data_IF_246393721787
#
_entry.id   IF_246393721787
#
_cell.length_a   1.000
_cell.length_b   1.000
_cell.length_c   1.000
_cell.angle_alpha   90.00
_cell.angle_beta   90.00
_cell.angle_gamma   90.00
#
_symmetry.space_group_name_H-M   'P 1'
#
loop_
_entity.id
_entity.type
_entity.pdbx_description
1 polymer ?
#
# COMPACT_ATOMS: atom_id res chain seq x y z
N UNK A 1 5.83 -13.12 -20.49
CA UNK A 1 4.68 -13.72 -21.13
C UNK A 1 3.90 -11.95 -21.50
N UNK A 2 4.05 -10.90 -22.07
CA UNK A 2 3.75 -9.83 -22.53
C UNK A 2 4.58 -9.08 -23.35
N UNK A 3 5.56 -9.97 -24.41
CA UNK A 3 5.86 -9.66 -25.28
C UNK A 3 6.00 -10.33 -26.64
N UNK A 4 5.10 -10.96 -26.61
CA UNK A 4 3.82 -10.79 -27.76
C UNK A 4 2.97 -9.88 -28.11
N UNK A 5 3.41 -8.44 -28.33
CA UNK A 5 2.53 -7.61 -28.28
C UNK A 5 1.66 -7.60 -29.56
N UNK A 6 2.26 -8.25 -30.82
CA UNK A 6 1.78 -8.82 -32.05
C UNK A 6 0.65 -9.65 -31.90
N UNK A 7 0.00 -9.95 -31.16
CA UNK A 7 -0.90 -11.21 -30.70
C UNK A 7 -2.00 -10.50 -29.80
N UNK A 8 -1.33 -9.18 -29.08
CA UNK A 8 -2.68 -8.99 -28.34
C UNK A 8 -3.95 -7.78 -29.57
N UNK A 9 -3.43 -7.73 -30.62
CA UNK A 9 -4.17 -7.17 -31.12
C UNK A 9 -5.17 -8.25 -32.06
N UNK A 10 -5.28 -9.15 -31.29
CA UNK A 10 -6.38 -10.40 -32.36
C UNK A 10 -7.53 -10.43 -31.39
N UNK A 11 -7.41 -9.67 -30.11
CA UNK A 11 -8.51 -9.95 -29.50
C UNK A 11 -8.89 -8.25 -28.57
N UNK A 12 -9.93 -7.82 -29.20
CA UNK A 12 -10.07 -6.29 -28.98
C UNK A 12 -10.88 -6.28 -27.48
N UNK A 13 -10.96 -7.37 -26.82
CA UNK A 13 -11.30 -6.92 -25.46
C UNK A 13 -9.75 -7.07 -24.77
N UNK A 14 -8.68 -7.74 -25.15
CA UNK A 14 -7.52 -7.88 -24.28
C UNK A 14 -6.95 -7.21 -23.51
N UNK A 15 -6.94 -6.19 -23.72
CA UNK A 15 -6.49 -4.72 -22.81
C UNK A 15 -7.49 -4.36 -21.66
N UNK A 16 -8.81 -4.73 -21.64
CA UNK A 16 -9.86 -4.27 -21.25
C UNK A 16 -9.52 -5.59 -19.73
N UNK A 17 -9.69 -7.13 -20.49
CA UNK A 17 -9.41 -8.08 -19.52
C UNK A 17 -7.84 -7.98 -18.63
N UNK A 18 -7.39 -7.49 -19.19
CA UNK A 18 -5.78 -7.48 -18.24
C UNK A 18 -5.84 -6.23 -17.50
N UNK A 19 -6.53 -4.80 -17.85
CA UNK A 19 -6.68 -4.13 -16.68
C UNK A 19 -7.87 -4.57 -15.61
N UNK A 20 -9.08 -5.57 -15.57
CA UNK A 20 -9.84 -6.25 -15.10
C UNK A 20 -8.75 -7.12 -14.05
N UNK A 21 -7.89 -7.69 -14.64
CA UNK A 21 -6.75 -8.88 -14.01
C UNK A 21 -5.93 -7.77 -12.98
N UNK A 22 -5.50 -6.73 -13.59
CA UNK A 22 -4.94 -5.98 -12.87
C UNK A 22 -5.50 -5.39 -11.65
N UNK A 23 -6.74 -4.92 -11.89
CA UNK A 23 -7.90 -4.48 -10.82
C UNK A 23 -7.94 -5.25 -9.44
N UNK A 24 -8.23 -6.59 -9.77
CA UNK A 24 -8.30 -7.69 -9.30
C UNK A 24 -7.22 -7.87 -7.88
N UNK A 25 -6.10 -8.11 -8.97
CA UNK A 25 -4.91 -8.27 -8.10
C UNK A 25 -3.47 -6.98 -8.65
N UNK A 26 -3.45 -5.72 -7.60
CA UNK A 26 -2.54 -5.30 -7.50
C UNK A 26 -1.01 -5.16 -7.04
N UNK A 27 -0.60 -6.51 -6.51
CA UNK A 27 0.57 -6.80 -6.06
C UNK A 27 0.96 -7.64 -7.62
N UNK A 28 0.49 -7.87 -8.34
CA UNK A 28 1.07 -8.63 -9.77
C UNK A 28 0.59 -7.33 -10.68
N UNK A 29 -0.41 -6.40 -10.57
CA UNK A 29 -0.37 -5.20 -11.68
C UNK A 29 0.94 -4.21 -11.23
N UNK A 30 1.34 -4.55 -10.07
CA UNK A 30 2.93 -3.66 -9.77
C UNK A 30 3.59 -4.33 -9.95
N UNK A 31 3.98 -5.58 -9.66
CA UNK A 31 5.19 -6.33 -10.57
C UNK A 31 5.60 -6.07 -12.23
N UNK A 32 4.50 -6.30 -12.90
CA UNK A 32 3.90 -6.17 -14.23
C UNK A 32 4.44 -4.59 -14.55
N UNK A 33 3.66 -3.61 -14.41
CA UNK A 33 3.64 -2.18 -14.55
C UNK A 33 4.70 -2.15 -13.84
N UNK A 34 5.14 -1.54 -13.04
CA UNK A 34 6.26 -0.67 -12.26
C UNK A 34 5.18 0.15 -11.27
N UNK A 35 3.41 0.24 -11.79
CA UNK A 35 2.98 1.59 -11.58
C UNK A 35 1.98 1.19 -10.40
N UNK A 36 1.56 1.56 -9.69
CA UNK A 36 0.24 1.67 -8.95
C UNK A 36 -0.48 3.03 -9.13
N UNK A 37 -1.76 3.02 -9.57
CA UNK A 37 -2.05 4.57 -9.92
C UNK A 37 -2.84 5.23 -8.31
N UNK A 38 -3.38 6.16 -8.79
CA UNK A 38 -4.17 7.05 -7.50
C UNK A 38 -5.15 6.38 -7.06
N UNK A 39 -5.64 5.36 -7.77
CA UNK A 39 -7.07 4.82 -7.54
C UNK A 39 -6.94 2.92 -7.06
N UNK A 40 -5.28 3.50 -7.29
CA UNK A 40 -4.67 1.77 -6.75
C UNK A 40 -4.97 1.51 -5.34
N UNK A 41 -5.59 1.15 -4.48
CA UNK A 41 -5.03 1.33 -2.67
C UNK A 41 -4.28 0.30 -1.97
N UNK A 42 -3.70 0.18 -1.67
CA UNK A 42 -2.87 -1.10 -0.96
C UNK A 42 -4.00 -1.23 0.05
N UNK A 43 -4.52 -2.22 -0.04
CA UNK A 43 -5.42 -2.86 1.16
C UNK A 43 -4.22 -4.18 2.44
N UNK A 44 -4.68 -4.17 3.10
CA UNK A 44 -4.32 -5.68 3.78
C UNK A 44 -4.18 -6.75 3.71
N UNK A 45 -3.11 -7.24 3.10
CA UNK A 45 -3.12 -8.57 2.25
C UNK A 45 -2.06 -8.06 1.04
N UNK A 46 -1.87 -6.90 0.62
CA UNK A 46 -1.01 -6.42 -0.57
C UNK A 46 0.67 -6.81 0.09
N UNK A 47 1.29 -7.17 -1.19
CA UNK A 47 2.65 -7.48 -1.41
C UNK A 47 3.50 -7.52 -2.38
N UNK A 48 4.26 -7.13 -2.18
CA UNK A 48 5.21 -6.66 -3.17
C UNK A 48 6.72 -7.18 -2.97
N UNK A 49 7.53 -8.12 -4.54
CA UNK A 49 9.25 -8.08 -4.19
C UNK A 49 9.72 -7.29 -4.47
N UNK A 50 10.73 -6.73 -3.44
CA UNK A 50 12.29 -5.34 -3.63
C UNK A 50 12.43 -5.49 -4.98
N UNK A 51 12.76 -6.62 -5.75
CA UNK A 51 13.30 -6.59 -7.40
C UNK A 51 12.47 -7.39 -7.79
N UNK A 52 12.41 -7.11 -8.87
CA UNK A 52 11.62 -8.19 -10.32
C UNK A 52 12.72 -9.08 -11.24
N UNK A 53 13.13 -9.98 -10.32
CA UNK A 53 14.16 -10.58 -10.93
C UNK A 53 13.92 -11.86 -11.14
N UNK A 54 13.09 -12.34 -10.34
CA UNK A 54 12.17 -13.68 -10.98
C UNK A 54 10.50 -13.65 -11.16
N UNK A 55 10.15 -14.86 -11.13
CA UNK A 55 8.41 -15.05 -11.49
C UNK A 55 7.89 -14.68 -10.51
N UNK A 56 6.85 -13.66 -10.40
CA UNK A 56 6.51 -13.19 -9.37
C UNK A 56 5.86 -14.25 -8.75
N UNK A 57 5.67 -14.12 -7.15
CA UNK A 57 5.79 -15.22 -6.45
C UNK A 57 4.35 -15.36 -5.91
N UNK A 58 3.70 -16.05 -6.13
CA UNK A 58 1.97 -16.52 -5.41
C UNK A 58 2.41 -16.88 -3.82
N UNK A 59 1.92 -16.00 -2.91
CA UNK A 59 2.34 -15.94 -0.98
C UNK A 59 2.05 -17.43 -0.64
N UNK A 60 1.13 -17.76 -1.09
CA UNK A 60 0.65 -19.08 -0.29
C UNK A 60 1.68 -20.36 -0.86
N UNK A 61 1.91 -20.67 -1.73
CA UNK A 61 3.13 -21.54 -2.67
C UNK A 61 4.00 -21.02 -1.62
N UNK A 62 4.75 -19.74 -1.46
CA UNK A 62 6.05 -19.37 -0.74
C UNK A 62 5.90 -19.81 0.94
N UNK A 63 4.75 -19.78 1.30
CA UNK A 63 4.36 -20.41 2.43
C UNK A 63 4.33 -21.85 2.96
N UNK A 64 3.82 -22.34 2.11
CA UNK A 64 3.36 -24.45 1.79
C UNK A 64 4.17 -24.66 1.69
N UNK A 65 5.68 -24.27 0.69
CA UNK A 65 6.27 -25.36 0.62
C UNK A 65 8.40 -24.22 1.27
N UNK A 66 7.94 -23.55 2.33
CA UNK A 66 8.81 -23.13 3.10
C UNK A 66 9.82 -22.59 2.42
N UNK A 67 10.28 -22.43 1.35
CA UNK A 67 11.32 -21.41 0.75
C UNK A 67 11.49 -20.21 0.75
N UNK A 68 12.91 -19.81 1.86
CA UNK A 68 13.03 -18.49 1.55
C UNK A 68 12.94 -17.88 -0.04
N UNK A 69 12.38 -16.98 -0.89
CA UNK A 69 13.08 -16.60 -1.56
C UNK A 69 13.97 -15.64 -1.58
N UNK A 70 15.08 -15.67 -2.64
CA UNK A 70 16.25 -14.66 -2.62
C UNK A 70 15.87 -13.42 -2.34
N UNK A 71 14.99 -12.63 -2.85
CA UNK A 71 14.90 -11.38 -2.96
C UNK A 71 13.68 -10.84 -1.31
N UNK A 72 13.60 -9.89 -0.65
CA UNK A 72 12.63 -9.85 0.64
C UNK A 72 11.05 -9.51 -0.28
N UNK A 73 10.41 -9.88 0.04
CA UNK A 73 8.68 -9.64 -0.27
C UNK A 73 8.23 -9.10 0.78
N UNK A 74 8.26 -7.54 0.82
CA UNK A 74 7.31 -6.70 1.44
C UNK A 74 5.71 -6.50 1.31
N UNK A 75 5.15 -7.02 2.87
CA UNK A 75 3.40 -7.08 3.44
C UNK A 75 3.07 -6.13 4.27
N UNK A 76 2.04 -5.56 3.28
CA UNK A 76 1.42 -4.58 4.07
C UNK A 76 -0.03 -4.97 4.91
N UNK A 77 0.22 -5.10 6.23
CA UNK A 77 -1.23 -5.53 7.12
C UNK A 77 -1.37 -5.16 7.92
N UNK A 78 -2.00 -3.81 8.19
CA UNK A 78 -2.21 -3.07 9.26
C UNK A 78 -3.43 -3.39 10.14
N UNK A 79 -3.94 -4.89 10.05
CA UNK A 79 -5.12 -5.20 10.79
C UNK A 79 -4.77 -5.67 12.29
N UNK A 80 -5.02 -4.33 12.82
CA UNK A 80 -5.41 -5.24 14.60
C UNK A 80 -6.48 -5.85 15.00
N UNK A 81 -5.99 -7.17 15.53
CA UNK A 81 -7.17 -8.35 16.00
C UNK A 81 -7.75 -7.35 17.22
N UNK A 82 -8.73 -7.16 16.82
CA UNK A 82 -9.68 -6.17 18.13
C UNK A 82 -10.07 -7.33 19.13
N UNK A 83 -9.30 -7.91 20.39
CA UNK A 83 -10.13 -8.73 21.28
C UNK A 83 -11.32 -8.79 21.51
N UNK A 84 -12.15 -7.91 21.16
CA UNK A 84 -13.45 -7.80 21.46
C UNK A 84 -14.63 -7.92 20.65
N UNK A 85 -13.76 -8.37 19.77
CA UNK A 85 -14.79 -9.01 18.88
C UNK A 85 -15.40 -9.79 18.32
N UNK A 86 -14.94 -10.86 18.88
CA UNK A 86 -15.13 -12.20 19.27
C UNK A 86 -15.84 -12.78 20.22
N UNK A 87 -16.50 -11.44 20.76
CA UNK A 87 -17.69 -12.15 22.78
C UNK A 87 -18.90 -11.51 22.14
N UNK A 88 -19.60 -10.93 20.94
CA UNK A 88 -20.67 -10.25 20.57
C UNK A 88 -21.41 -10.71 19.55
N UNK A 89 -21.22 -11.72 18.84
CA UNK A 89 -22.87 -12.23 18.11
C UNK A 89 -24.02 -12.01 19.00
N UNK A 90 -24.78 -11.81 18.95
CA UNK A 90 -25.78 -11.55 19.00
C UNK A 90 -26.69 -11.42 17.89
N UNK A 91 -27.81 -11.80 17.45
CA UNK A 91 -28.35 -11.89 15.92
C UNK A 91 -28.86 -10.68 15.94
N UNK A 92 -28.72 -9.96 15.03
CA UNK A 92 -29.02 -8.81 14.47
C UNK A 92 -29.48 -9.12 13.00
N UNK A 93 -30.62 -8.80 12.49
CA UNK A 93 -31.34 -8.89 11.39
C UNK A 93 -30.67 -7.88 10.26
N UNK A 94 -31.24 -8.64 8.85
CA UNK A 94 -30.87 -8.02 7.90
C UNK A 94 -31.62 -6.66 7.52
N UNK A 95 -30.71 -5.69 6.61
CA UNK A 95 -31.37 -4.94 6.14
C UNK A 95 -30.65 -4.39 4.75
N UNK A 96 -31.35 -5.28 3.69
CA UNK A 96 -30.72 -5.07 2.12
C UNK A 96 -30.03 -3.36 1.92
N UNK A 97 -29.41 -3.27 1.46
CA UNK A 97 -28.64 -2.51 0.23
C UNK A 97 -28.05 -3.13 -0.93
N UNK A 98 -28.58 -3.37 -1.49
CA UNK A 98 -28.05 -3.99 -3.12
C UNK A 98 -27.38 -3.17 -3.41
N UNK A 99 -26.32 -3.04 -3.97
CA UNK A 99 -25.74 -2.76 -5.75
C UNK A 99 -23.94 -3.98 -5.87
N UNK A 100 -25.00 -4.67 -6.84
CA UNK A 100 -23.96 -5.87 -7.00
C UNK A 100 -23.40 -5.35 -8.77
N UNK A 101 -22.23 -5.36 -8.44
CA UNK A 101 -21.47 -5.78 -9.69
C UNK A 101 -20.14 -6.42 -9.21
N UNK A 102 -20.18 -7.33 -8.18
CA UNK A 102 -19.07 -8.20 -7.34
C UNK A 102 -19.17 -9.69 -7.66
N UNK A 103 -18.86 -10.50 -8.73
CA UNK A 103 -19.26 -12.01 -8.47
C UNK A 103 -19.42 -12.46 -7.11
N UNK A 104 -20.48 -13.27 -6.92
CA UNK A 104 -21.07 -13.71 -5.56
C UNK A 104 -20.42 -14.59 -5.06
N UNK A 105 -18.99 -14.77 -4.04
CA UNK A 105 -18.96 -15.71 -3.69
C UNK A 105 -19.19 -16.16 -2.14
N UNK A 106 -19.94 -17.24 -1.87
CA UNK A 106 -20.26 -17.22 -0.84
C UNK A 106 -19.54 -17.18 0.67
N UNK A 107 -20.06 -16.73 1.28
CA UNK A 107 -19.83 -16.55 2.94
C UNK A 107 -18.61 -17.69 3.58
N UNK A 108 -19.19 -18.95 3.01
CA UNK A 108 -18.20 -19.91 3.22
C UNK A 108 -16.64 -19.65 2.72
N UNK A 109 -16.91 -19.44 1.19
CA UNK A 109 -15.45 -18.86 0.78
C UNK A 109 -14.57 -17.72 1.12
N UNK A 110 -15.68 -16.47 1.58
CA UNK A 110 -14.73 -15.82 2.15
C UNK A 110 -14.08 -15.99 3.26
N UNK A 111 -14.93 -17.02 4.15
CA UNK A 111 -14.26 -17.30 5.31
C UNK A 111 -12.75 -18.34 5.25
N UNK A 112 -13.07 -19.10 4.23
CA UNK A 112 -11.95 -20.42 3.82
C UNK A 112 -10.53 -19.20 3.15
N UNK A 113 -10.75 -17.75 2.49
CA UNK A 113 -10.32 -16.99 2.53
C UNK A 113 -8.87 -16.54 3.23
N UNK A 114 -10.28 -16.13 4.29
CA UNK A 114 -9.72 -15.82 5.71
C UNK A 114 -8.83 -16.79 6.89
N UNK A 115 -9.41 -17.99 6.47
CA UNK A 115 -8.87 -19.04 6.73
C UNK A 115 -7.41 -19.75 6.66
N UNK A 116 -7.29 -19.33 5.07
CA UNK A 116 -5.84 -19.70 4.46
C UNK A 116 -5.33 -18.57 4.46
N UNK A 117 -5.19 -17.21 5.34
CA UNK A 117 -4.06 -16.62 5.76
C UNK A 117 -3.17 -17.39 6.65
N UNK A 118 -2.45 -18.63 6.94
CA UNK A 118 -1.82 -19.33 7.33
C UNK A 118 -0.43 -18.27 7.01
N UNK A 119 -0.23 -16.88 7.90
CA UNK A 119 0.85 -16.61 8.16
C UNK A 119 1.87 -15.40 8.06
N UNK A 120 0.58 -14.69 7.96
CA UNK A 120 0.53 -12.85 7.70
C UNK A 120 0.14 -12.38 8.89
N UNK A 121 1.14 -12.38 9.96
CA UNK A 121 1.47 -11.93 10.92
C UNK A 121 0.48 -10.67 11.20
N UNK A 122 0.36 -9.58 12.47
CA UNK A 122 -0.52 -8.48 12.15
C UNK A 122 0.68 -7.51 12.48
N UNK A 123 0.93 -6.54 11.32
CA UNK A 123 2.08 -5.67 11.21
C UNK A 123 1.66 -4.46 12.27
N UNK A 124 1.79 -4.42 14.07
CA UNK A 124 1.31 -3.80 14.54
C UNK A 124 2.23 -2.51 14.52
N UNK A 125 3.44 -2.18 14.14
CA UNK A 125 4.37 -1.05 14.04
C UNK A 125 4.01 -0.33 12.80
N UNK A 126 3.63 -0.98 11.79
CA UNK A 126 3.22 -0.06 10.51
C UNK A 126 1.27 0.70 11.15
N UNK A 127 1.09 -0.60 11.99
CA UNK A 127 -0.58 -0.17 12.45
C UNK A 127 -0.06 1.54 13.38
N UNK A 128 1.16 1.36 13.72
CA UNK A 128 1.24 2.72 14.88
C UNK A 128 1.43 3.38 14.00
N UNK A 129 2.27 3.51 12.69
CA UNK A 129 2.88 4.34 12.11
C UNK A 129 1.74 5.22 11.32
N UNK A 130 0.50 4.39 11.44
CA UNK A 130 -0.55 4.84 10.11
C UNK A 130 -1.57 5.65 11.32
N UNK A 131 -1.22 5.31 12.77
CA UNK A 131 -2.76 6.07 13.49
C UNK A 131 -1.67 7.31 14.08
N UNK A 132 -0.45 7.27 14.21
CA UNK A 132 0.60 8.38 14.46
C UNK A 132 0.35 9.11 13.47
N UNK A 133 0.52 9.02 12.02
CA UNK A 133 0.54 9.99 11.23
C UNK A 133 -1.08 10.70 11.29
N UNK A 134 -1.93 10.33 11.25
CA UNK A 134 -3.87 10.47 11.52
C UNK A 134 -3.62 11.42 12.55
N UNK A 135 -2.63 11.26 13.78
CA UNK A 135 -2.72 12.59 15.25
C UNK A 135 -2.00 13.37 14.44
N UNK A 136 -0.97 13.20 14.23
CA UNK A 136 -0.02 14.34 13.96
C UNK A 136 -1.12 15.40 12.28
N UNK A 137 -1.91 14.56 11.30
CA UNK A 137 -2.38 15.69 10.55
C UNK A 137 -3.96 16.06 11.61
N UNK A 138 -4.26 15.34 11.85
CA UNK A 138 -5.27 16.17 13.17
C UNK A 138 -4.79 17.89 13.94
N UNK A 139 -3.37 17.02 14.40
CA UNK A 139 -2.91 18.54 15.29
C UNK A 139 -2.23 19.50 14.08
N UNK A 140 -2.25 19.53 13.04
CA UNK A 140 -1.96 20.51 12.13
C UNK A 140 -2.52 20.72 11.37
N UNK A 141 -4.00 20.21 11.56
CA UNK A 141 -5.17 20.91 10.73
C UNK A 141 -6.63 21.11 11.44
N UNK A 142 -6.74 22.66 11.96
CA UNK A 142 -7.39 23.29 13.23
C UNK A 142 -8.94 22.14 13.36
N UNK A 143 -9.73 22.08 14.43
CA UNK A 143 -10.72 21.33 14.90
C UNK A 143 -11.70 21.96 13.67
N UNK A 144 -11.22 22.90 12.88
CA UNK A 144 -12.58 23.18 12.09
C UNK A 144 -12.58 22.76 10.72
N UNK A 145 -11.88 21.89 10.58
CA UNK A 145 -12.24 20.88 9.45
C UNK A 145 -11.83 19.68 9.25
N UNK A 146 -11.97 18.91 10.90
CA UNK A 146 -12.62 17.34 11.34
C UNK A 146 -14.08 16.79 11.24
N UNK A 147 -14.80 18.26 11.57
CA UNK A 147 -16.02 18.05 11.55
C UNK A 147 -16.55 18.39 9.80
N UNK A 148 -16.03 18.85 8.75
CA UNK A 148 -16.38 18.80 7.33
C UNK A 148 -15.84 17.87 6.71
N UNK A 149 -15.03 16.85 6.82
CA UNK A 149 -14.30 15.88 6.12
C UNK A 149 -15.16 14.54 6.03
N UNK A 150 -16.03 14.90 4.98
CA UNK A 150 -16.58 13.58 4.45
C UNK A 150 -15.44 12.32 4.45
N UNK A 151 -16.44 11.61 4.99
CA UNK A 151 -15.43 10.20 5.50
C UNK A 151 -14.82 10.02 4.11
N UNK A 152 -13.65 9.89 3.50
CA UNK A 152 -13.16 9.72 2.73
C UNK A 152 -12.46 10.37 1.66
N UNK A 153 -12.72 11.87 2.23
CA UNK A 153 -12.24 12.97 0.74
C UNK A 153 -11.25 13.85 1.89
N UNK A 154 -10.10 14.27 0.61
CA UNK A 154 -9.33 15.11 1.39
C UNK A 154 -9.13 16.36 0.41
N UNK A 155 -9.48 17.61 1.44
CA UNK A 155 -9.55 19.08 1.01
C UNK A 155 -8.67 19.10 0.18
N UNK A 156 -8.78 20.07 -0.94
CA UNK A 156 -7.95 20.11 -1.92
C UNK A 156 -6.91 21.17 -1.61
N UNK A 157 -6.90 21.98 -0.46
CA UNK A 157 -5.87 23.03 -0.15
C UNK A 157 -5.16 22.38 0.72
N UNK A 158 -5.38 21.26 1.56
CA UNK A 158 -4.25 20.39 2.27
C UNK A 158 -3.91 19.49 1.42
N UNK A 159 -3.96 18.88 0.53
CA UNK A 159 -3.23 17.95 -0.48
C UNK A 159 -1.56 17.91 -0.08
N UNK A 160 -1.18 19.07 -1.08
CA UNK A 160 0.19 19.42 -0.96
C UNK A 160 0.79 19.76 0.42
N UNK A 161 0.27 19.86 1.76
CA UNK A 161 0.51 20.14 2.82
C UNK A 161 0.59 18.84 3.44
N UNK A 162 -0.59 17.80 3.38
CA UNK A 162 0.10 16.47 4.70
C UNK A 162 1.15 15.64 3.00
N UNK A 163 0.87 16.13 1.90
CA UNK A 163 2.11 15.37 0.78
C UNK A 163 3.15 15.70 1.79
N UNK A 164 3.91 16.83 1.95
CA UNK A 164 5.05 17.52 2.60
C UNK A 164 5.30 16.33 4.32
N UNK A 165 4.37 16.68 4.73
CA UNK A 165 3.98 16.08 6.09
C UNK A 165 4.90 15.01 6.06
N UNK A 166 3.99 14.13 5.43
CA UNK A 166 4.09 12.59 5.06
C UNK A 166 5.44 12.30 4.62
N UNK A 167 5.88 12.50 3.64
CA UNK A 167 7.36 12.44 3.06
C UNK A 167 8.00 12.79 4.31
N UNK A 168 8.19 13.81 5.12
CA UNK A 168 9.00 14.31 6.30
C UNK A 168 9.11 12.71 7.55
N UNK A 169 7.21 12.45 7.72
CA UNK A 169 7.06 11.07 8.53
C UNK A 169 7.97 10.32 7.83
N UNK A 170 7.75 9.72 6.89
CA UNK A 170 8.35 8.37 6.34
C UNK A 170 9.73 8.21 6.16
N UNK A 171 10.65 9.66 5.94
CA UNK A 171 11.88 9.95 5.85
C UNK A 171 12.44 9.50 7.15
N UNK A 172 11.96 10.11 8.44
CA UNK A 172 12.16 9.48 9.81
C UNK A 172 12.04 7.94 10.73
N UNK A 173 10.78 7.82 10.03
CA UNK A 173 10.51 6.27 10.70
C UNK A 173 11.79 5.42 9.38
N UNK A 174 12.27 5.71 8.33
CA UNK A 174 12.98 4.60 7.78
C UNK A 174 14.62 5.24 7.24
N UNK A 175 14.91 6.43 8.88
CA UNK A 175 16.26 6.48 8.29
C UNK A 175 17.18 6.02 8.87
N UNK A 176 17.18 5.00 9.53
CA UNK A 176 17.69 4.06 10.52
C UNK A 176 18.10 4.72 11.66
N UNK A 177 19.22 4.13 12.34
CA UNK A 177 19.50 4.73 13.59
C UNK A 177 21.02 5.83 14.00
N UNK A 178 21.64 5.63 12.67
CA UNK A 178 22.81 6.86 12.71
C UNK A 178 22.30 7.86 11.53
N UNK A 179 22.24 9.33 11.40
CA UNK A 179 22.25 10.28 10.45
C UNK A 179 23.51 10.14 9.61
N UNK A 180 24.58 9.91 10.12
CA UNK A 180 25.89 10.15 9.52
C UNK A 180 26.56 9.63 8.31
N UNK A 181 25.93 7.74 8.74
CA UNK A 181 26.48 6.64 7.44
C UNK A 181 25.39 7.58 6.20
N UNK A 182 26.91 7.62 5.24
CA UNK A 182 26.66 7.87 3.58
C UNK A 182 26.22 6.74 2.71
N UNK A 183 26.33 5.78 3.04
CA UNK A 183 25.66 4.39 2.36
C UNK A 183 24.52 3.94 2.52
N UNK A 184 23.23 4.24 2.83
CA UNK A 184 22.14 3.91 2.71
C UNK A 184 21.50 2.31 2.30
N UNK A 185 22.10 1.77 0.75
CA UNK A 185 21.86 0.70 0.58
C UNK A 185 22.33 -0.24 0.57
N UNK A 186 23.93 -0.84 1.57
CA UNK A 186 24.43 -1.28 2.53
C UNK A 186 23.62 -1.64 4.01
N UNK A 187 23.52 0.02 4.74
CA UNK A 187 22.53 -0.37 5.47
C UNK A 187 21.13 -1.16 5.49
N UNK A 188 20.65 -0.65 4.86
CA UNK A 188 19.13 -1.58 4.08
C UNK A 188 19.95 -2.98 4.10
N UNK A 189 20.80 -3.66 3.25
CA UNK A 189 20.84 -4.82 3.14
C UNK A 189 21.38 -5.52 4.77
N UNK A 190 21.98 -4.95 5.60
CA UNK A 190 22.62 -5.38 6.79
C UNK A 190 21.22 -5.29 7.39
N UNK A 191 20.25 -4.33 7.49
CA UNK A 191 19.15 -4.32 8.19
C UNK A 191 18.16 -5.74 7.67
N UNK A 192 17.98 -5.89 6.13
CA UNK A 192 17.59 -6.81 5.63
C UNK A 192 17.79 -7.97 6.50
N UNK A 193 19.01 -8.53 6.38
CA UNK A 193 19.25 -9.32 6.72
C UNK A 193 18.96 -9.78 8.11
N UNK A 194 19.26 -9.07 9.33
CA UNK A 194 19.19 -8.65 10.53
C UNK A 194 17.44 -9.76 10.43
N UNK A 195 16.38 -8.60 9.72
CA UNK A 195 15.36 -8.70 10.23
C UNK A 195 15.04 -10.36 9.40
N UNK A 196 15.36 -10.98 8.47
CA UNK A 196 15.52 -12.11 8.17
C UNK A 196 15.59 -13.22 8.81
N UNK A 197 16.70 -12.77 9.50
CA UNK A 197 17.17 -13.76 10.66
C UNK A 197 16.51 -13.75 11.91
N UNK A 198 15.82 -12.94 12.01
CA UNK A 198 14.76 -12.85 13.61
C UNK A 198 13.39 -13.47 13.23
N UNK A 199 13.12 -13.16 12.00
CA UNK A 199 11.24 -14.06 11.72
C UNK A 199 11.72 -15.07 10.75
N UNK A 200 12.79 -15.78 10.52
CA UNK A 200 13.39 -16.98 9.69
C UNK A 200 12.22 -16.47 8.29
N UNK A 201 11.92 -15.87 8.07
CA UNK A 201 11.38 -16.08 6.49
C UNK A 201 11.71 -14.29 5.51
N UNK A 202 12.13 -14.70 4.26
CA UNK A 202 12.07 -13.56 3.18
C UNK A 202 10.54 -12.56 3.05
N UNK A 203 9.66 -13.30 3.81
CA UNK A 203 8.20 -12.49 3.87
C UNK A 203 8.74 -11.71 5.00
N UNK A 204 8.67 -10.60 4.80
CA UNK A 204 8.88 -8.74 5.96
C UNK A 204 7.69 -8.28 5.77
N UNK A 205 7.26 -7.84 6.76
CA UNK A 205 6.21 -6.95 7.36
C UNK A 205 6.73 -5.27 7.31
N UNK A 206 6.06 -4.86 6.60
CA UNK A 206 6.79 -3.57 6.32
C UNK A 206 7.17 -2.34 7.17
N UNK A 207 6.36 -2.41 8.42
CA UNK A 207 6.81 -1.48 9.65
C UNK A 207 8.32 -2.46 10.19
N UNK A 208 8.35 -3.52 10.04
CA UNK A 208 9.61 -3.65 10.57
C UNK A 208 10.69 -2.92 10.13
N UNK A 209 10.68 -2.32 8.67
CA UNK A 209 11.29 -1.52 8.42
C UNK A 209 11.97 -0.22 8.95
N UNK A 210 13.07 -0.34 9.26
CA UNK A 210 13.83 0.94 10.26
C UNK A 210 14.89 1.79 9.26
N UNK A 211 15.22 1.20 8.40
CA UNK A 211 16.03 1.74 7.07
C UNK A 211 15.52 1.44 5.91
N UNK A 212 15.03 2.24 5.03
CA UNK A 212 14.49 1.61 3.53
C UNK A 212 15.94 2.69 2.40
N UNK A 213 15.73 2.75 1.17
CA UNK A 213 16.23 3.28 0.63
C UNK A 213 15.22 3.67 -0.28
N UNK A 214 14.83 4.14 -1.92
CA UNK A 214 13.98 4.66 -2.43
C UNK A 214 12.92 3.98 -2.35
N UNK A 215 12.90 2.92 -2.27
CA UNK A 215 11.92 1.70 -2.97
C UNK A 215 11.18 1.70 -1.45
N UNK A 216 11.79 1.23 -0.49
CA UNK A 216 10.81 0.70 0.97
C UNK A 216 9.95 2.34 1.45
N UNK A 217 10.56 3.29 1.48
CA UNK A 217 10.35 4.93 1.52
C UNK A 217 9.13 5.12 0.74
N UNK A 218 9.06 4.83 -0.39
CA UNK A 218 8.03 5.15 -1.24
C UNK A 218 6.52 4.15 -1.26
N UNK A 219 7.43 2.98 -1.05
CA UNK A 219 6.06 1.88 -0.60
C UNK A 219 5.60 2.33 0.52
N UNK A 220 6.12 2.78 1.99
CA UNK A 220 5.79 3.36 2.86
C UNK A 220 4.74 4.37 2.77
N UNK A 221 5.51 5.41 2.01
CA UNK A 221 4.46 6.62 1.51
C UNK A 221 3.01 6.70 1.46
N UNK A 222 3.14 5.27 -0.20
CA UNK A 222 1.80 5.09 -0.85
C UNK A 222 1.27 4.27 0.03
N UNK A 223 1.33 3.01 0.78
CA UNK A 223 0.91 2.68 1.94
C UNK A 223 0.11 4.25 2.94
N UNK A 224 0.68 4.86 3.78
CA UNK A 224 -0.14 5.39 4.53
C UNK A 224 -0.63 6.21 3.93
N UNK A 225 -0.47 6.72 2.41
CA UNK A 225 -1.18 7.99 2.11
C UNK A 225 -2.35 6.94 1.55
N UNK A 226 -2.74 5.83 1.26
CA UNK A 226 -4.02 5.23 0.84
C UNK A 226 -4.75 5.39 2.11
N UNK A 227 -4.25 5.06 3.46
CA UNK A 227 -5.35 4.99 4.50
C UNK A 227 -5.57 6.61 5.01
N UNK A 228 -5.19 7.40 4.03
CA UNK A 228 -5.54 8.98 4.78
C UNK A 228 -5.90 9.48 3.57
N UNK A 229 -6.28 9.02 2.50
CA UNK A 229 -6.64 9.43 1.25
C UNK A 229 -6.15 10.26 0.32
N UNK A 230 -4.92 10.29 0.76
CA UNK A 230 -3.86 11.23 -0.06
C UNK A 230 -3.86 10.63 -1.43
N UNK A 231 -4.39 11.51 -3.00
CA UNK A 231 -4.02 10.64 -3.81
C UNK A 231 -2.45 10.97 -4.78
N UNK A 232 -2.42 9.51 -4.18
CA UNK A 232 -0.92 9.27 -4.51
C UNK A 232 -0.25 7.41 -5.74
N UNK A 233 0.28 8.25 -6.54
CA UNK A 233 0.63 7.03 -7.47
C UNK A 233 2.06 6.67 -7.16
N UNK A 234 2.06 5.13 -6.69
CA UNK A 234 3.72 4.34 -6.90
C UNK A 234 4.18 4.10 -7.93
N UNK A 235 4.75 4.39 -8.18
CA UNK A 235 6.41 4.41 -9.70
C UNK A 235 7.25 3.84 -9.42
N UNK A 236 7.55 2.33 -9.67
CA UNK A 236 8.71 2.03 -9.85
C UNK A 236 9.82 2.26 -10.83
N UNK A 237 11.23 2.99 -10.82
CA UNK A 237 12.12 3.15 -12.12
C UNK A 237 12.94 1.91 -11.71
N UNK A 238 14.08 2.39 -12.71
CA UNK A 238 14.88 1.06 -13.20
C UNK A 238 15.90 1.38 -12.00
N UNK A 239 16.56 0.45 -11.68
CA UNK A 239 17.82 0.15 -10.47
C UNK A 239 17.36 0.51 -9.41
N UNK A 240 16.62 -0.07 -9.07
CA UNK A 240 16.28 -0.49 -7.29
C UNK A 240 15.07 1.21 -7.10
N UNK A 241 15.34 2.39 -7.59
CA UNK A 241 14.65 3.72 -7.85
C UNK A 241 13.09 3.46 -7.53
N UNK A 242 12.28 4.50 -6.95
CA UNK A 242 11.16 4.42 -6.92
C UNK A 242 10.44 5.61 -6.25
N UNK A 243 9.66 6.21 -6.96
CA UNK A 243 8.97 7.84 -6.18
C UNK A 243 7.42 7.40 -6.26
N UNK A 244 7.12 8.90 -5.57
CA UNK A 244 5.64 9.38 -5.34
C UNK A 244 5.29 10.06 -6.18
N UNK A 245 4.39 9.78 -6.87
CA UNK A 245 3.79 11.30 -7.65
C UNK A 245 2.07 11.45 -7.01
N UNK A 246 1.97 12.67 -7.38
CA UNK A 246 0.78 13.29 -6.03
C UNK A 246 0.09 14.04 -6.67
N UNK A 247 -1.21 13.81 -7.20
CA UNK A 247 -2.63 14.92 -7.89
C UNK A 247 -2.25 15.94 -7.08
N UNK A 248 -2.10 17.17 -7.43
CA UNK A 248 -2.03 18.22 -6.83
C UNK A 248 -3.01 19.16 -7.57
N UNK A 249 -4.41 19.67 -7.02
CA UNK A 249 -5.50 19.94 -7.75
C UNK A 249 -5.14 21.57 -8.08
N UNK A 250 -4.94 22.21 -9.61
CA UNK A 250 -4.41 23.44 -9.59
C UNK A 250 -5.24 24.79 -9.08
N UNK A 251 -5.37 24.95 -7.82
CA UNK A 251 -6.00 26.39 -7.28
C UNK A 251 -5.81 27.31 -8.09
N UNK A 252 -6.78 27.17 -9.41
CA UNK A 252 -7.16 28.83 -9.82
C UNK A 252 -7.26 29.73 -9.17
N UNK A 253 -6.17 30.77 -8.29
CA UNK A 253 -6.14 31.60 -8.23
C UNK A 253 -6.94 32.54 -9.47
N UNK A 254 -8.00 33.20 -9.36
CA UNK A 254 -8.67 33.92 -9.94
C UNK A 254 -7.73 35.43 -9.98
N UNK A 255 -6.97 35.66 -10.70
CA UNK A 255 -6.24 36.96 -10.87
C UNK A 255 -7.45 37.76 -11.22
N UNK A 256 -7.84 38.32 -10.79
CA UNK A 256 -8.75 39.92 -11.13
C UNK A 256 -10.10 39.76 -12.08
N UNK A 257 -10.99 40.30 -11.70
CA UNK A 257 -12.13 40.62 -12.83
C UNK A 257 -11.62 40.61 -13.92
N UNK A 258 -12.16 39.87 -15.16
CA UNK A 258 -12.42 41.24 -15.94
C UNK A 258 -13.71 41.67 -15.97
N UNK A 259 -13.40 42.97 -15.91
CA UNK A 259 -14.71 43.86 -15.95
C UNK A 259 -15.14 43.86 -17.68
N UNK A 260 -16.48 43.23 -17.62
CA UNK A 260 -17.11 43.57 -18.89
C UNK A 260 -17.96 45.08 -19.13
#
# INVERSE_FOLDING_TARGET
MLNNRSTAHVVPSWDTCIEALFDAHLPIKFAFTGRLSLHDITRDGFYVLRRNICSFPILDDVFRFKFCPLEPIYVVNCIQENPYELSLEGPKQASHAINDRGVFLSREILQLTMDSKFGLQCDSSLYDYVQLFKCKLIAAESKNVVSRTTRGFVDVGYVASRARMLAKFVARQMSGPDPLIRCMDHQLEIHLKEIKRSIETSVIPLGMLKVGSYFERALLFKVIADRVHLPAALVRGQYGKAWIEIAVPEAWRILGSLSF
#
